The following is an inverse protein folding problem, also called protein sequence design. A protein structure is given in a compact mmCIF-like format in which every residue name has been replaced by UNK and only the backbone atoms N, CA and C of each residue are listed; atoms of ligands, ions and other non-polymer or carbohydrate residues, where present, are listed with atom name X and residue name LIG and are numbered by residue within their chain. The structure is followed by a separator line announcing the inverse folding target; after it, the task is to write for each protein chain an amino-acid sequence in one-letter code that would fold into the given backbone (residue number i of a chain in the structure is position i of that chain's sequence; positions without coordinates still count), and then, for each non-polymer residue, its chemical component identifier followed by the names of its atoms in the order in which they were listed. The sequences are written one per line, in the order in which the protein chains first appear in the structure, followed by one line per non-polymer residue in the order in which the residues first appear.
data_IF_485497497143
#
_entry.id   IF_485497497143
#
_cell.length_a   1.000
_cell.length_b   1.000
_cell.length_c   1.000
_cell.angle_alpha   90.00
_cell.angle_beta   90.00
_cell.angle_gamma   90.00
#
_symmetry.space_group_name_H-M   'P 1'
#
loop_
_entity.id
_entity.type
_entity.pdbx_description
1 polymer ?
#
# COMPACT_ATOMS: atom_id res chain seq x y z
N UNK A 1 35.13 -1.00 -6.64
CA UNK A 1 35.21 0.53 -5.50
C UNK A 1 33.82 0.66 -4.59
N UNK A 2 33.83 0.04 -3.61
CA UNK A 2 32.86 0.47 -2.78
C UNK A 2 32.78 1.48 -2.07
N UNK A 3 31.81 2.42 -1.32
CA UNK A 3 31.84 3.45 -0.80
C UNK A 3 31.32 2.68 0.84
N UNK A 4 32.32 3.11 1.41
CA UNK A 4 32.23 2.81 3.29
C UNK A 4 31.78 4.34 4.34
N UNK A 5 31.32 4.59 5.41
CA UNK A 5 30.78 5.09 6.22
C UNK A 5 31.25 4.79 7.29
N UNK A 6 32.06 5.26 7.96
CA UNK A 6 32.41 4.79 9.73
C UNK A 6 31.99 6.01 10.58
N UNK A 7 31.14 5.63 11.46
CA UNK A 7 30.63 6.06 12.42
C UNK A 7 31.02 6.20 13.80
N UNK A 8 31.73 6.75 14.32
CA UNK A 8 32.63 6.84 15.92
C UNK A 8 32.90 8.01 16.13
N UNK A 9 32.94 7.92 17.44
CA UNK A 9 33.69 9.30 18.20
C UNK A 9 35.12 9.06 18.46
N UNK A 10 35.87 8.06 18.72
CA UNK A 10 37.19 7.78 18.13
C UNK A 10 37.84 7.69 17.27
N UNK A 11 38.48 9.56 17.01
CA UNK A 11 39.34 9.10 16.05
C UNK A 11 40.34 8.51 16.08
N UNK A 12 41.33 8.05 16.32
CA UNK A 12 41.94 6.99 16.41
C UNK A 12 41.86 5.78 15.70
N UNK A 13 40.34 4.97 16.27
CA UNK A 13 40.21 4.09 15.00
C UNK A 13 39.37 4.55 13.99
N UNK A 14 39.12 5.80 13.80
CA UNK A 14 38.74 5.90 12.21
C UNK A 14 39.15 6.07 11.96
N UNK A 15 40.59 6.85 11.84
CA UNK A 15 42.03 6.72 11.01
C UNK A 15 42.15 5.23 10.84
N UNK A 16 42.89 5.07 11.70
CA UNK A 16 42.77 3.16 11.40
C UNK A 16 42.17 2.54 10.80
N UNK A 17 41.16 2.66 10.07
CA UNK A 17 40.23 1.87 9.81
C UNK A 17 39.82 2.56 8.25
N UNK A 18 40.11 3.37 7.91
CA UNK A 18 40.04 4.50 7.02
C UNK A 18 41.20 3.48 6.22
N UNK A 19 42.70 4.09 6.66
CA UNK A 19 43.44 3.62 6.43
C UNK A 19 43.48 2.41 6.05
N UNK A 20 43.33 1.32 6.39
CA UNK A 20 42.73 -0.19 6.43
C UNK A 20 41.96 -0.50 5.25
N UNK A 21 40.96 0.32 5.02
CA UNK A 21 40.01 -0.12 3.88
C UNK A 21 40.35 0.88 2.48
N UNK A 22 40.98 1.76 2.21
CA UNK A 22 41.68 2.35 1.32
C UNK A 22 42.33 1.73 1.11
N UNK A 23 43.31 0.96 1.85
CA UNK A 23 44.32 -0.01 1.08
C UNK A 23 43.73 -1.10 0.08
N UNK A 24 42.35 -1.52 0.63
CA UNK A 24 41.30 -2.05 0.06
C UNK A 24 40.83 -1.61 -1.56
N UNK A 25 41.28 -0.87 -1.89
CA UNK A 25 40.74 0.14 -2.72
C UNK A 25 38.98 0.24 -2.68
N UNK A 26 38.86 0.80 -1.20
CA UNK A 26 37.83 1.56 -1.07
C UNK A 26 37.44 2.98 -0.87
N UNK A 27 36.29 3.64 -1.22
CA UNK A 27 36.45 5.23 -1.31
C UNK A 27 35.86 5.22 0.39
N UNK A 28 36.49 5.58 1.56
CA UNK A 28 36.28 5.81 2.95
C UNK A 28 36.02 6.95 3.36
N UNK A 29 34.76 7.33 4.14
CA UNK A 29 34.47 8.59 4.99
C UNK A 29 34.28 8.22 6.34
N UNK A 30 34.64 9.46 6.90
CA UNK A 30 33.81 8.92 8.51
C UNK A 30 33.22 10.02 8.91
N UNK A 31 32.53 9.81 9.92
CA UNK A 31 31.50 11.21 11.02
C UNK A 31 32.23 10.72 12.31
N UNK A 32 32.25 11.59 13.59
CA UNK A 32 32.14 11.61 15.02
C UNK A 32 31.56 11.86 15.85
N UNK A 33 30.40 12.04 15.21
CA UNK A 33 29.08 12.48 15.40
C UNK A 33 27.98 11.65 14.82
N UNK A 34 26.63 10.96 15.54
CA UNK A 34 25.88 10.27 15.05
C UNK A 34 25.01 11.29 13.99
N UNK A 35 24.40 12.09 14.27
CA UNK A 35 23.83 13.66 13.65
C UNK A 35 24.56 13.99 12.43
N UNK A 36 26.09 13.98 12.39
CA UNK A 36 26.43 14.10 11.29
C UNK A 36 26.73 12.32 10.31
N UNK A 37 27.03 11.70 10.60
CA UNK A 37 26.92 10.38 10.34
C UNK A 37 25.54 10.30 9.83
N UNK A 38 24.45 10.41 10.00
CA UNK A 38 23.16 10.39 9.67
C UNK A 38 22.96 10.59 8.36
N UNK A 39 22.80 12.72 8.12
CA UNK A 39 23.42 13.38 7.00
C UNK A 39 23.96 13.45 6.10
N UNK A 40 24.81 12.26 6.44
CA UNK A 40 25.84 11.61 5.34
C UNK A 40 25.44 10.17 4.55
N UNK A 41 24.34 9.11 5.43
CA UNK A 41 23.74 8.15 4.79
C UNK A 41 22.92 8.83 4.31
N UNK A 42 21.99 9.74 4.19
CA UNK A 42 20.91 10.22 3.76
C UNK A 42 21.37 11.56 2.38
N UNK A 43 22.36 12.10 2.27
CA UNK A 43 22.84 12.38 1.18
C UNK A 43 23.70 12.03 0.51
N UNK A 44 24.67 10.75 1.28
CA UNK A 44 25.46 9.91 0.09
C UNK A 44 25.21 8.24 -0.30
N UNK A 45 25.36 7.82 -1.29
CA UNK A 45 25.12 6.37 -1.97
C UNK A 45 26.39 5.39 -0.81
N UNK A 46 26.18 5.24 0.13
CA UNK A 46 27.22 3.85 1.16
C UNK A 46 26.61 2.43 0.63
N UNK A 47 27.35 1.76 0.69
CA UNK A 47 27.62 0.71 0.77
C UNK A 47 27.45 0.13 2.02
N UNK A 48 28.42 0.47 3.15
CA UNK A 48 28.71 -0.16 4.10
C UNK A 48 28.50 0.67 5.25
N UNK A 49 27.85 1.10 6.15
CA UNK A 49 28.33 1.50 7.59
C UNK A 49 28.64 0.94 8.59
N UNK A 50 30.03 1.05 8.98
CA UNK A 50 30.42 0.64 10.45
C UNK A 50 29.74 1.52 11.21
N UNK A 51 29.09 1.34 12.54
CA UNK A 51 28.15 2.32 13.36
C UNK A 51 28.70 1.63 14.83
N UNK A 52 29.51 2.20 15.41
CA UNK A 52 29.69 2.46 17.01
C UNK A 52 28.01 2.65 18.04
N UNK A 53 27.95 1.83 18.85
CA UNK A 53 26.48 1.64 19.70
C UNK A 53 26.74 3.04 20.62
N UNK A 54 28.16 3.73 21.40
CA UNK A 54 28.26 4.51 22.25
C UNK A 54 28.17 6.07 21.68
N UNK A 55 27.70 6.84 21.14
CA UNK A 55 27.99 8.30 20.53
C UNK A 55 28.16 9.23 21.12
N UNK A 56 28.68 10.67 21.17
CA UNK A 56 28.39 11.22 21.88
C UNK A 56 26.56 12.03 22.55
N UNK A 57 26.18 11.83 20.97
CA UNK A 57 25.13 12.73 21.10
C UNK A 57 23.90 11.57 20.27
N UNK A 58 23.90 9.97 20.66
CA UNK A 58 22.97 9.30 20.76
C UNK A 58 23.65 7.72 20.52
N UNK A 59 22.71 6.89 20.60
CA UNK A 59 23.10 5.69 20.67
C UNK A 59 22.71 4.54 19.42
N UNK A 60 23.75 4.27 18.79
CA UNK A 60 23.54 3.78 17.39
C UNK A 60 22.99 2.51 17.13
N UNK A 61 22.41 2.27 18.07
CA UNK A 61 21.65 0.57 17.93
C UNK A 61 20.04 1.41 17.19
N UNK A 62 19.42 2.71 18.05
CA UNK A 62 18.28 3.30 17.57
C UNK A 62 18.55 3.93 16.36
N UNK A 63 19.77 3.72 15.62
CA UNK A 63 19.80 4.36 14.01
C UNK A 63 19.95 3.37 13.28
N UNK A 64 20.13 2.28 13.56
CA UNK A 64 19.72 1.44 12.77
C UNK A 64 18.41 0.95 11.87
N UNK A 65 17.62 1.21 12.39
CA UNK A 65 15.98 1.45 12.00
C UNK A 65 16.13 2.87 11.33
N UNK A 66 16.28 4.05 11.33
CA UNK A 66 16.15 4.88 10.98
C UNK A 66 17.31 4.63 9.51
N UNK A 67 18.16 4.52 9.50
CA UNK A 67 19.21 3.89 8.11
C UNK A 67 18.62 3.05 7.05
N UNK A 68 17.39 1.74 7.80
CA UNK A 68 17.46 1.03 7.11
C UNK A 68 16.36 1.36 5.81
N UNK A 69 15.79 2.29 6.81
CA UNK A 69 14.19 3.39 5.40
C UNK A 69 14.73 3.77 4.25
N UNK A 70 16.12 4.21 4.82
CA UNK A 70 16.86 4.88 3.58
C UNK A 70 16.70 4.03 1.85
N UNK A 71 16.56 4.41 1.08
CA UNK A 71 15.90 3.71 -0.25
C UNK A 71 17.11 2.71 -1.02
N UNK A 72 18.68 3.10 -0.38
CA UNK A 72 19.94 2.97 -0.71
C UNK A 72 20.11 1.79 0.41
N UNK A 73 19.96 2.03 1.27
CA UNK A 73 19.68 1.51 2.94
C UNK A 73 21.19 0.57 2.83
N UNK A 74 22.16 0.96 3.35
CA UNK A 74 23.35 0.30 3.33
C UNK A 74 23.48 -0.56 3.92
N UNK A 75 24.17 -1.94 4.71
CA UNK A 75 24.36 -3.30 5.69
C UNK A 75 25.39 -2.10 6.47
N UNK A 76 24.47 -2.74 7.83
CA UNK A 76 25.33 -1.79 8.86
C UNK A 76 25.93 -2.93 10.03
N UNK A 77 27.30 -2.54 9.71
CA UNK A 77 28.36 -3.40 11.03
C UNK A 77 28.76 -2.59 12.41
N UNK A 78 28.23 -2.76 13.35
CA UNK A 78 27.98 -2.52 14.75
C UNK A 78 29.31 -2.70 15.31
N UNK A 79 29.94 -1.83 15.72
CA UNK A 79 31.66 -1.44 16.56
C UNK A 79 30.79 -1.38 17.74
N UNK A 80 31.31 -1.57 18.92
CA UNK A 80 31.57 -1.60 20.57
C UNK A 80 32.98 -1.87 21.09
N UNK A 81 33.24 -0.89 21.89
CA UNK A 81 33.96 -1.54 23.02
C UNK A 81 33.53 -1.83 24.37
N UNK A 82 32.61 -2.40 24.39
CA UNK A 82 31.98 -3.67 25.31
C UNK A 82 31.89 -4.82 25.09
N UNK A 83 32.54 -5.94 25.81
CA UNK A 83 31.72 -7.09 25.67
C UNK A 83 30.36 -7.67 26.08
N UNK A 84 29.38 -7.00 26.15
CA UNK A 84 28.28 -6.92 26.91
C UNK A 84 27.50 -7.86 25.35
N UNK A 85 27.29 -9.05 26.13
CA UNK A 85 26.16 -9.83 25.31
C UNK A 85 25.08 -9.63 25.43
N UNK A 86 24.10 -9.00 25.82
CA UNK A 86 22.79 -8.55 25.71
C UNK A 86 23.04 -7.49 24.49
N UNK A 87 24.36 -5.94 24.55
CA UNK A 87 24.02 -5.94 23.21
C UNK A 87 24.37 -5.90 21.65
N UNK A 88 25.09 -7.25 21.84
CA UNK A 88 25.04 -7.95 20.28
C UNK A 88 23.47 -9.03 20.19
N UNK A 89 23.09 -9.31 21.31
CA UNK A 89 21.47 -9.57 21.00
C UNK A 89 20.65 -8.76 20.22
N UNK A 90 20.52 -7.18 21.06
CA UNK A 90 19.86 -6.44 20.88
C UNK A 90 20.42 -6.06 18.88
N UNK A 91 21.59 -5.76 18.79
CA UNK A 91 21.73 -5.48 17.24
C UNK A 91 21.76 -6.66 16.45
N UNK A 92 21.57 -7.69 16.47
CA UNK A 92 21.12 -9.21 15.78
C UNK A 92 19.45 -8.97 15.66
N UNK A 93 18.73 -8.96 16.52
CA UNK A 93 17.56 -8.13 16.70
C UNK A 93 16.96 -7.09 16.25
N UNK A 94 17.81 -6.37 15.97
CA UNK A 94 17.57 -5.05 15.11
C UNK A 94 18.16 -5.03 13.79
N UNK A 95 18.25 -6.37 13.44
CA UNK A 95 19.18 -6.72 11.87
C UNK A 95 20.19 -6.02 11.57
N UNK A 96 21.49 -5.73 12.27
CA UNK A 96 22.44 -5.81 11.88
C UNK A 96 23.13 -6.61 10.90
N UNK A 97 23.70 -6.17 10.37
CA UNK A 97 24.46 -7.44 9.14
C UNK A 97 25.71 -7.89 10.08
N UNK A 98 26.32 -7.37 10.71
CA UNK A 98 27.38 -7.95 11.85
C UNK A 98 27.63 -6.96 12.73
N UNK A 99 28.47 -7.72 13.74
CA UNK A 99 28.61 -6.89 15.70
C UNK A 99 30.08 -7.22 15.73
N UNK A 100 30.75 -6.44 15.91
CA UNK A 100 32.36 -6.26 15.99
C UNK A 100 32.75 -5.84 17.42
N UNK A 101 33.64 -6.29 18.11
CA UNK A 101 34.32 -5.42 19.16
C UNK A 101 35.29 -4.42 19.07
N UNK A 102 35.65 -3.77 18.88
CA UNK A 102 36.41 -2.46 18.91
C UNK A 102 38.15 -2.91 19.18
N UNK A 103 38.17 -3.77 20.09
CA UNK A 103 39.54 -4.40 20.49
C UNK A 103 39.69 -5.26 19.56
N UNK A 104 38.78 -5.88 18.69
CA UNK A 104 39.06 -6.88 17.96
C UNK A 104 40.22 -6.45 17.20
N UNK A 105 41.42 -7.62 16.38
CA UNK A 105 42.07 -7.67 14.98
C UNK A 105 41.47 -6.91 13.84
N UNK A 106 42.78 -6.28 13.41
CA UNK A 106 42.46 -5.77 11.95
C UNK A 106 41.36 -6.74 10.96
N UNK A 107 42.33 -7.74 11.34
CA UNK A 107 41.42 -9.14 10.07
C UNK A 107 39.98 -9.30 10.29
N UNK A 108 39.01 -9.23 11.51
CA UNK A 108 38.22 -9.21 11.87
C UNK A 108 37.19 -8.36 10.89
N UNK A 109 37.57 -6.92 11.31
CA UNK A 109 37.17 -5.99 10.35
C UNK A 109 36.93 -5.92 8.99
N UNK A 110 38.40 -6.44 8.62
CA UNK A 110 38.01 -6.76 6.82
C UNK A 110 37.57 -7.99 6.34
N UNK A 111 37.36 -9.22 7.44
CA UNK A 111 36.81 -10.50 6.87
C UNK A 111 35.24 -10.01 6.81
N UNK A 112 34.77 -9.37 7.79
CA UNK A 112 33.21 -8.46 8.11
C UNK A 112 33.22 -7.97 6.70
N UNK A 113 34.06 -6.93 6.21
CA UNK A 113 33.59 -5.73 5.28
C UNK A 113 33.60 -6.49 4.02
N UNK A 114 34.30 -7.38 3.85
CA UNK A 114 34.65 -8.59 2.25
C UNK A 114 33.15 -9.47 2.46
N UNK A 115 32.62 -10.07 3.59
CA UNK A 115 31.60 -10.52 4.04
C UNK A 115 30.45 -9.70 3.28
N UNK A 116 29.88 -8.83 3.93
CA UNK A 116 29.25 -7.88 3.69
C UNK A 116 29.26 -7.01 2.03
N UNK A 117 30.14 -6.82 1.62
CA UNK A 117 30.18 -6.43 0.54
C UNK A 117 29.97 -7.31 -0.11
N UNK A 118 30.22 -8.90 -0.34
CA UNK A 118 30.04 -10.20 -1.48
C UNK A 118 28.63 -10.05 -1.41
N UNK A 119 27.95 -10.17 0.56
CA UNK A 119 26.10 -10.41 0.14
C UNK A 119 25.37 -8.71 -0.60
N UNK A 120 26.10 -7.55 -0.28
CA UNK A 120 25.40 -6.44 -0.83
C UNK A 120 25.53 -6.98 -2.78
N UNK A 121 26.92 -7.06 -3.17
CA UNK A 121 27.12 -7.64 -4.37
C UNK A 121 25.70 -8.54 -4.98
N UNK A 122 26.01 -9.71 -4.55
CA UNK A 122 25.04 -10.89 -4.34
C UNK A 122 23.50 -10.15 -4.63
N UNK A 123 22.72 -9.61 -3.57
CA UNK A 123 21.69 -8.43 -3.34
C UNK A 123 21.43 -7.72 -4.73
N UNK A 124 22.44 -7.28 -4.86
CA UNK A 124 22.13 -6.05 -6.36
C UNK A 124 22.43 -6.64 -7.61
N UNK A 125 22.52 -7.74 -7.44
CA UNK A 125 23.09 -8.69 -8.70
C UNK A 125 21.95 -9.43 -8.91
N UNK A 126 21.21 -9.87 -7.73
CA UNK A 126 19.97 -10.24 -8.07
C UNK A 126 18.70 -9.54 -7.90
N UNK A 127 18.63 -8.30 -7.74
CA UNK A 127 17.67 -7.09 -8.01
C UNK A 127 17.96 -6.55 -9.17
N UNK A 128 19.30 -6.45 -10.25
CA UNK A 128 19.76 -6.19 -11.45
C UNK A 128 19.22 -7.25 -12.55
N UNK A 129 19.50 -8.41 -11.89
CA UNK A 129 19.16 -9.63 -13.11
C UNK A 129 17.39 -9.47 -13.15
N UNK A 130 16.71 -8.83 -12.24
CA UNK A 130 15.08 -9.02 -12.84
C UNK A 130 14.54 -7.65 -13.12
N UNK A 131 14.69 -7.76 -14.37
CA UNK A 131 13.85 -6.42 -15.22
C UNK A 131 12.72 -7.80 -15.74
N UNK A 132 11.47 -7.50 -14.23
CA UNK A 132 10.54 -8.15 -14.66
C UNK A 132 9.43 -7.38 -15.89
N UNK A 133 9.08 -8.15 -16.71
CA UNK A 133 8.08 -7.58 -17.55
C UNK A 133 6.86 -7.33 -17.01
N UNK A 134 6.69 -5.72 -16.64
CA UNK A 134 5.90 -4.68 -16.39
C UNK A 134 4.81 -5.26 -17.02
N UNK A 135 4.57 -5.30 -18.08
CA UNK A 135 3.50 -5.42 -18.91
C UNK A 135 2.58 -4.46 -18.96
N UNK A 136 1.19 -4.12 -18.29
CA UNK A 136 0.56 -3.78 -18.09
C UNK A 136 0.34 -2.46 -16.56
N UNK A 137 1.36 -2.64 -16.01
CA UNK A 137 1.64 -2.00 -14.60
C UNK A 137 2.18 -1.03 -14.54
N UNK A 138 1.49 0.23 -14.85
CA UNK A 138 2.09 1.44 -14.72
C UNK A 138 2.36 2.26 -13.53
N UNK A 139 3.19 3.01 -12.98
CA UNK A 139 3.48 3.50 -12.00
C UNK A 139 4.94 3.60 -11.89
N UNK A 140 5.60 4.60 -11.18
CA UNK A 140 6.82 4.89 -10.82
C UNK A 140 7.26 5.09 -8.89
N UNK A 141 5.64 5.34 -8.31
CA UNK A 141 6.19 5.41 -6.29
C UNK A 141 6.51 4.77 -6.41
N UNK A 142 7.38 4.91 -4.77
CA UNK A 142 8.37 4.37 -3.73
C UNK A 142 7.42 3.12 -3.88
N UNK A 143 5.96 3.27 -3.46
CA UNK A 143 5.55 1.95 -2.79
C UNK A 143 5.23 1.29 -4.33
N UNK A 144 4.94 1.57 -4.94
CA UNK A 144 4.45 0.44 -6.29
C UNK A 144 6.09 -0.25 -6.69
N UNK A 145 7.04 0.09 -6.35
CA UNK A 145 8.70 -0.06 -7.02
C UNK A 145 8.88 -1.04 -5.85
N UNK A 146 8.48 -0.94 -4.43
CA UNK A 146 8.38 -2.04 -3.49
C UNK A 146 7.54 -3.17 -3.59
N UNK A 147 6.42 -3.16 -4.23
CA UNK A 147 5.71 -4.08 -4.70
C UNK A 147 6.03 -4.85 -6.07
N UNK A 148 6.84 -4.47 -6.87
CA UNK A 148 7.06 -4.98 -7.97
C UNK A 148 8.73 -5.50 -7.73
N UNK A 149 9.24 -4.85 -6.64
CA UNK A 149 10.30 -6.15 -6.29
C UNK A 149 9.78 -7.42 -5.51
N UNK A 150 8.75 -7.35 -4.97
CA UNK A 150 8.35 -8.22 -3.75
C UNK A 150 7.33 -9.60 -5.19
N UNK A 151 6.85 -8.76 -6.34
CA UNK A 151 6.50 -9.77 -7.57
C UNK A 151 7.73 -10.25 -8.09
N UNK A 152 8.74 -9.52 -8.15
CA UNK A 152 10.20 -10.34 -8.57
C UNK A 152 10.49 -11.58 -7.94
N UNK A 153 10.26 -11.17 -6.46
CA UNK A 153 10.75 -12.60 -5.76
C UNK A 153 9.64 -13.75 -5.40
N UNK A 154 8.53 -13.03 -5.78
CA UNK A 154 7.77 -14.17 -5.99
C UNK A 154 7.56 -14.97 -7.49
N UNK A 155 7.82 -14.24 -8.54
CA UNK A 155 8.27 -14.91 -9.85
C UNK A 155 8.71 -15.99 -9.92
N UNK A 156 10.00 -16.17 -8.78
CA UNK A 156 11.06 -17.16 -8.61
C UNK A 156 10.79 -18.15 -7.62
N UNK A 157 9.70 -17.88 -7.02
CA UNK A 157 9.67 -19.27 -6.17
C UNK A 157 8.13 -19.84 -6.72
N UNK A 158 8.09 -21.22 -6.22
CA UNK A 158 6.63 -21.29 -6.35
C UNK A 158 5.80 -21.40 -4.84
N UNK A 159 5.93 -21.13 -4.12
CA UNK A 159 5.48 -20.77 -2.89
C UNK A 159 3.81 -20.54 -3.36
N UNK A 160 2.85 -20.39 -2.47
CA UNK A 160 1.61 -20.05 -2.89
C UNK A 160 1.19 -18.49 -2.62
N UNK A 161 0.53 -17.44 -3.55
CA UNK A 161 1.38 -16.17 -3.15
C UNK A 161 0.09 -15.45 -3.24
N UNK A 162 -0.40 -14.49 -2.07
CA UNK A 162 -1.64 -13.86 -1.60
C UNK A 162 -1.66 -12.56 -1.85
N UNK A 163 -2.10 -11.99 -2.81
CA UNK A 163 -2.09 -10.33 -3.37
C UNK A 163 -2.83 -10.05 -2.26
N UNK A 164 -3.47 -8.38 -1.36
CA UNK A 164 -4.37 -8.01 -0.89
C UNK A 164 -4.23 -6.83 -1.52
N UNK A 165 -5.37 -6.06 -1.17
CA UNK A 165 -5.73 -4.47 -1.66
C UNK A 165 -7.05 -4.37 -1.86
N UNK A 166 -7.52 -3.00 -1.89
CA UNK A 166 -8.66 -2.50 -2.28
C UNK A 166 -9.31 -2.82 -3.38
N UNK A 167 -10.22 -2.99 -4.08
CA UNK A 167 -11.13 -3.23 -5.32
C UNK A 167 -10.52 -2.17 -6.03
N UNK A 168 -10.24 -2.35 -7.76
CA UNK A 168 -9.98 -1.95 -8.45
C UNK A 168 -8.03 -1.38 -8.17
N UNK A 169 -7.22 -1.46 -7.52
CA UNK A 169 -6.00 -1.67 -7.19
C UNK A 169 -4.86 -2.38 -8.27
N UNK A 170 -5.40 -3.31 -8.93
CA UNK A 170 -4.71 -3.85 -9.85
C UNK A 170 -4.27 -5.19 -9.38
N UNK A 171 -5.06 -5.99 -8.45
CA UNK A 171 -3.99 -7.26 -8.08
C UNK A 171 -4.30 -8.11 -9.06
N UNK A 172 -5.33 -8.50 -9.99
CA UNK A 172 -5.48 -9.21 -11.24
C UNK A 172 -3.38 -9.19 -12.31
N UNK A 173 -3.52 -7.67 -12.55
CA UNK A 173 -2.33 -7.57 -13.32
C UNK A 173 -1.19 -7.66 -12.63
N UNK A 174 -0.98 -7.65 -11.46
CA UNK A 174 0.05 -8.42 -10.61
C UNK A 174 0.20 -9.42 -10.64
N UNK A 175 -1.12 -10.73 -10.39
CA UNK A 175 -0.85 -12.03 -10.45
C UNK A 175 -0.29 -12.37 -11.82
N UNK A 176 -0.74 -11.70 -13.17
CA UNK A 176 -0.53 -12.08 -14.47
C UNK A 176 1.19 -11.70 -14.36
N UNK A 177 1.44 -10.60 -13.87
CA UNK A 177 3.15 -10.06 -14.16
C UNK A 177 4.05 -11.21 -13.15
N UNK A 178 3.11 -11.84 -11.88
CA UNK A 178 4.06 -13.19 -11.38
C UNK A 178 3.83 -14.21 -12.35
N UNK A 179 2.44 -14.83 -13.04
CA UNK A 179 2.75 -15.27 -13.91
C UNK A 179 4.09 -15.36 -15.15
N UNK A 180 4.47 -14.34 -15.74
CA UNK A 180 4.50 -14.06 -16.80
C UNK A 180 6.08 -14.26 -16.74
N UNK A 181 6.30 -14.20 -14.85
CA UNK A 181 7.98 -13.94 -15.35
C UNK A 181 8.54 -15.32 -14.08
N UNK A 182 7.49 -15.81 -13.82
CA UNK A 182 7.91 -17.24 -13.72
C UNK A 182 8.23 -18.47 -14.60
N UNK A 183 9.21 -19.40 -13.64
CA UNK A 183 8.84 -20.73 -14.78
C UNK A 183 8.08 -20.89 -15.66
N UNK A 184 6.55 -21.25 -14.65
CA UNK A 184 5.21 -21.16 -15.50
C UNK A 184 4.83 -20.52 -16.69
N UNK A 185 5.46 -19.57 -17.15
CA UNK A 185 5.19 -18.78 -17.74
C UNK A 185 4.73 -18.76 -19.24
N UNK A 186 4.88 -19.83 -19.34
CA UNK A 186 4.53 -20.50 -21.15
C UNK A 186 3.47 -21.71 -21.05
N UNK A 187 2.84 -22.04 -19.43
CA UNK A 187 1.64 -23.11 -19.35
C UNK A 187 0.77 -21.82 -18.80
N UNK A 188 -0.45 -22.40 -18.43
CA UNK A 188 -2.07 -22.05 -18.49
C UNK A 188 -1.59 -21.07 -17.70
N UNK A 189 -2.21 -19.91 -17.28
CA UNK A 189 -2.64 -19.10 -16.49
C UNK A 189 -4.46 -18.67 -16.56
N UNK A 190 -4.90 -19.77 -15.65
CA UNK A 190 -6.00 -20.19 -15.06
C UNK A 190 -6.86 -19.65 -14.21
N UNK A 191 -7.80 -18.48 -14.42
CA UNK A 191 -8.45 -17.12 -13.58
C UNK A 191 -9.76 -18.07 -13.43
N UNK A 192 -10.22 -17.81 -11.63
CA UNK A 192 -10.99 -18.03 -11.40
C UNK A 192 -11.50 -16.77 -10.40
N UNK A 193 -12.88 -16.17 -10.98
CA UNK A 193 -12.93 -15.11 -9.98
C UNK A 193 -14.23 -15.37 -9.33
N UNK A 194 -14.17 -15.76 -8.13
CA UNK A 194 -15.19 -16.76 -7.23
C UNK A 194 -16.14 -15.88 -6.69
N UNK A 195 -16.47 -14.50 -6.79
CA UNK A 195 -17.61 -13.42 -6.96
C UNK A 195 -18.86 -14.06 -7.93
N UNK A 196 -18.11 -14.00 -8.94
CA UNK A 196 -19.09 -13.98 -10.54
C UNK A 196 -20.05 -15.73 -10.74
N UNK A 197 -19.13 -16.52 -9.69
CA UNK A 197 -20.41 -17.63 -9.65
C UNK A 197 -20.95 -18.05 -8.27
N UNK A 198 -22.32 -18.28 -8.63
CA UNK A 198 -23.04 -18.89 -7.84
C UNK A 198 -22.59 -19.74 -6.75
N UNK A 199 -22.83 -19.88 -5.52
CA UNK A 199 -22.26 -20.77 -4.30
C UNK A 199 -22.02 -22.04 -4.78
N UNK A 200 -23.45 -22.37 -5.17
CA UNK A 200 -23.65 -24.14 -5.59
C UNK A 200 -22.97 -24.53 -7.11
N UNK A 201 -22.36 -23.66 -7.79
CA UNK A 201 -21.65 -23.83 -9.09
C UNK A 201 -19.81 -24.02 -8.98
N UNK A 202 -19.52 -23.22 -7.83
CA UNK A 202 -18.22 -23.04 -7.46
C UNK A 202 -17.30 -24.28 -7.76
N UNK A 203 -17.40 -25.33 -6.58
CA UNK A 203 -17.16 -25.95 -6.42
C UNK A 203 -17.05 -27.31 -7.73
N UNK A 204 -18.12 -27.22 -8.52
CA UNK A 204 -18.74 -27.99 -9.55
C UNK A 204 -16.89 -27.50 -10.82
N UNK A 205 -17.34 -25.68 -10.74
CA UNK A 205 -16.24 -25.00 -11.74
C UNK A 205 -15.25 -25.35 -11.21
N UNK A 206 -14.37 -25.54 -9.73
CA UNK A 206 -12.81 -25.42 -9.50
C UNK A 206 -12.55 -26.65 -9.94
N UNK A 207 -13.32 -27.92 -9.32
CA UNK A 207 -13.60 -29.20 -9.29
C UNK A 207 -13.74 -30.47 -10.56
N UNK A 208 -14.42 -29.84 -11.63
CA UNK A 208 -15.50 -30.14 -12.40
C UNK A 208 -16.19 -31.15 -12.28
N UNK A 209 -17.57 -31.70 -12.48
CA UNK A 209 -18.13 -32.60 -11.97
C UNK A 209 -18.38 -34.04 -13.40
N UNK A 210 -19.16 -35.49 -12.92
CA UNK A 210 -19.30 -36.26 -13.74
C UNK A 210 -20.89 -35.93 -13.89
N UNK A 211 -21.25 -36.12 -15.03
CA UNK A 211 -23.08 -36.43 -15.53
C UNK A 211 -23.47 -36.97 -14.73
N UNK A 212 -24.70 -36.52 -14.30
CA UNK A 212 -25.98 -37.04 -13.06
C UNK A 212 -25.19 -36.77 -11.32
N UNK A 213 -24.26 -35.85 -11.30
CA UNK A 213 -23.45 -35.33 -9.89
C UNK A 213 -24.82 -34.68 -9.28
N UNK A 214 -25.51 -33.75 -9.71
CA UNK A 214 -26.58 -32.49 -9.24
C UNK A 214 -27.51 -32.40 -10.18
N UNK A 215 -28.72 -32.13 -9.89
CA UNK A 215 -29.84 -31.71 -10.82
C UNK A 215 -29.19 -30.32 -11.92
N UNK A 216 -29.12 -30.87 -12.90
CA UNK A 216 -28.57 -29.95 -14.32
C UNK A 216 -27.54 -30.19 -14.41
N UNK A 217 -26.68 -31.33 -14.13
CA UNK A 217 -25.47 -31.94 -14.54
C UNK A 217 -25.46 -33.67 -15.58
N UNK A 218 -25.76 -32.35 -17.07
CA UNK A 218 -26.15 -33.07 -17.95
C UNK A 218 -24.81 -33.86 -19.02
N UNK A 219 -23.87 -33.21 -18.97
CA UNK A 219 -22.61 -33.85 -19.42
C UNK A 219 -21.28 -33.77 -17.93
N UNK A 220 -20.16 -34.36 -18.29
CA UNK A 220 -18.68 -34.63 -17.95
C UNK A 220 -18.55 -33.16 -18.37
N UNK A 221 -18.32 -32.35 -16.95
CA UNK A 221 -16.85 -30.82 -16.84
C UNK A 221 -16.03 -30.65 -16.17
N UNK A 222 -14.83 -30.74 -17.14
CA UNK A 222 -13.71 -30.55 -16.38
C UNK A 222 -13.21 -29.54 -15.72
N UNK A 223 -13.07 -29.35 -14.22
CA UNK A 223 -12.71 -28.23 -13.86
C UNK A 223 -11.29 -27.53 -13.96
N UNK A 224 -11.62 -26.62 -13.65
CA UNK A 224 -10.74 -25.38 -13.62
C UNK A 224 -9.21 -25.94 -12.99
N UNK A 225 -9.18 -26.23 -12.07
CA UNK A 225 -7.85 -27.40 -10.77
C UNK A 225 -7.15 -28.18 -11.94
N UNK A 226 -8.11 -28.50 -12.94
CA UNK A 226 -7.61 -29.55 -13.94
C UNK A 226 -6.73 -29.10 -15.24
N UNK A 227 -7.68 -27.97 -15.45
CA UNK A 227 -6.64 -27.32 -16.66
C UNK A 227 -5.62 -26.22 -16.05
N UNK A 228 -5.38 -25.96 -15.33
CA UNK A 228 -4.75 -25.32 -14.28
C UNK A 228 -3.44 -25.97 -14.02
N UNK A 229 -3.15 -27.74 -14.63
CA UNK A 229 -1.79 -28.03 -14.74
C UNK A 229 -0.63 -27.64 -14.83
N UNK A 230 0.53 -27.69 -14.41
CA UNK A 230 1.73 -27.40 -14.37
C UNK A 230 1.81 -25.98 -14.48
N UNK A 231 0.50 -25.56 -14.44
CA UNK A 231 0.23 -23.95 -14.80
C UNK A 231 0.13 -23.27 -13.56
N UNK A 232 -0.71 -22.21 -13.62
CA UNK A 232 -0.60 -20.60 -12.06
C UNK A 232 -2.05 -20.77 -12.09
N UNK A 233 -2.86 -21.14 -11.07
CA UNK A 233 -4.18 -21.06 -10.60
C UNK A 233 -4.41 -19.76 -10.07
N UNK A 234 -5.01 -18.88 -10.60
CA UNK A 234 -5.52 -17.55 -10.13
C UNK A 234 -6.65 -17.71 -9.60
N UNK A 235 -7.03 -17.41 -8.31
CA UNK A 235 -8.19 -17.62 -7.62
C UNK A 235 -8.54 -15.57 -7.04
N UNK A 236 -9.04 -14.77 -7.39
CA UNK A 236 -10.10 -13.82 -7.61
C UNK A 236 -10.94 -13.72 -6.25
N UNK A 237 -10.52 -12.56 -5.19
CA UNK A 237 -11.59 -12.80 -4.03
C UNK A 237 -11.60 -14.25 -3.21
N UNK A 238 -10.61 -15.00 -3.25
CA UNK A 238 -10.50 -16.04 -2.57
C UNK A 238 -11.48 -15.83 -1.32
N UNK A 239 -11.68 -14.67 -0.69
CA UNK A 239 -12.48 -14.47 0.39
C UNK A 239 -13.83 -14.71 0.50
N UNK A 240 -14.16 -15.10 -0.82
CA UNK A 240 -15.71 -15.26 -1.30
C UNK A 240 -15.69 -16.73 -1.13
N UNK A 241 -15.17 -17.79 -1.10
CA UNK A 241 -14.38 -18.98 -1.34
C UNK A 241 -15.96 -19.62 0.11
N UNK A 242 -16.75 -20.32 -0.39
CA UNK A 242 -17.38 -21.09 1.16
C UNK A 242 -17.23 -21.84 1.41
N UNK A 243 -16.92 -22.62 3.43
CA UNK A 243 -16.34 -23.14 3.97
C UNK A 243 -16.11 -24.69 3.71
N UNK A 244 -17.65 -25.04 2.58
CA UNK A 244 -17.50 -26.56 2.17
C UNK A 244 -16.12 -26.56 1.34
N UNK A 245 -15.71 -25.34 0.37
CA UNK A 245 -14.91 -25.44 -0.50
C UNK A 245 -13.82 -24.81 -0.40
N UNK A 246 -13.90 -24.58 1.01
CA UNK A 246 -12.32 -24.05 1.17
C UNK A 246 -11.53 -25.68 1.87
N UNK A 247 -12.23 -26.32 2.28
CA UNK A 247 -12.19 -27.64 2.96
C UNK A 247 -11.36 -28.48 1.54
N UNK A 248 -12.12 -28.59 1.31
CA UNK A 248 -11.58 -29.62 -0.53
C UNK A 248 -10.64 -28.77 -1.25
N UNK A 249 -10.69 -27.35 -1.19
CA UNK A 249 -9.26 -26.58 -1.87
C UNK A 249 -8.06 -26.67 -0.85
N UNK A 250 -8.17 -26.96 0.29
CA UNK A 250 -6.93 -27.45 1.18
C UNK A 250 -6.63 -28.30 0.89
N UNK A 251 -7.43 -29.76 1.17
CA UNK A 251 -7.12 -30.59 0.71
C UNK A 251 -5.99 -31.00 -1.32
N UNK A 252 -6.45 -30.11 -2.02
CA UNK A 252 -6.01 -30.07 -3.32
C UNK A 252 -4.60 -29.27 -3.21
N UNK A 253 -4.42 -28.37 -2.13
CA UNK A 253 -3.11 -28.11 -2.05
C UNK A 253 -2.37 -28.81 -1.20
N UNK A 254 -2.70 -29.53 -0.37
CA UNK A 254 -1.86 -30.34 0.29
C UNK A 254 -1.63 -31.90 0.05
N UNK A 255 -2.85 -32.61 -0.74
CA UNK A 255 -2.26 -33.91 -1.16
C UNK A 255 -2.15 -33.59 -2.53
N UNK A 256 -2.00 -32.15 -3.72
CA UNK A 256 -2.33 -32.57 -5.12
C UNK A 256 -3.17 -33.28 -5.61
N UNK A 257 -4.17 -33.32 -5.04
CA UNK A 257 -5.06 -34.41 -5.56
C UNK A 257 -6.73 -33.78 -4.88
N UNK A 258 -7.45 -34.18 -5.58
CA UNK A 258 -8.86 -33.96 -5.79
C UNK A 258 -10.45 -34.71 -6.12
N UNK A 259 -11.19 -34.70 -5.82
CA UNK A 259 -12.14 -35.19 -6.37
C UNK A 259 -13.11 -34.86 -7.25
N UNK A 260 -13.49 -34.83 -8.64
CA UNK A 260 -14.64 -34.08 -9.42
C UNK A 260 -16.21 -34.28 -8.55
N UNK A 261 -16.92 -33.39 -8.35
CA UNK A 261 -17.84 -33.76 -7.97
C UNK A 261 -18.83 -35.18 -8.68
N UNK A 262 -19.42 -36.04 -7.52
CA UNK A 262 -20.05 -36.87 -8.12
C UNK A 262 -18.90 -38.31 -8.18
N UNK A 263 -17.74 -37.89 -8.56
CA UNK A 263 -16.94 -39.05 -8.52
C UNK A 263 -16.53 -39.73 -7.87
N UNK A 264 -15.96 -40.94 -7.87
CA UNK A 264 -14.85 -41.77 -7.04
C UNK A 264 -13.60 -42.23 -7.34
N UNK A 265 -13.44 -41.23 -8.18
CA UNK A 265 -12.05 -41.65 -8.68
C UNK A 265 -10.88 -40.02 -8.19
N UNK A 266 -10.15 -40.24 -7.62
CA UNK A 266 -9.32 -38.89 -7.83
C UNK A 266 -8.09 -38.48 -8.52
N UNK A 267 -7.98 -37.21 -9.16
CA UNK A 267 -7.20 -36.30 -10.27
C UNK A 267 -5.79 -36.14 -9.38
N UNK A 268 -4.53 -36.47 -9.56
CA UNK A 268 -3.62 -35.70 -9.45
C UNK A 268 -3.03 -34.96 -10.41
N UNK A 269 -2.82 -33.20 -9.94
CA UNK A 269 -2.78 -32.57 -10.76
C UNK A 269 -1.33 -31.48 -9.39
N UNK A 270 -0.81 -30.82 -10.03
CA UNK A 270 0.27 -29.88 -9.85
C UNK A 270 0.10 -28.14 -10.39
N UNK A 271 0.24 -27.35 -9.46
CA UNK A 271 -0.38 -26.38 -10.10
C UNK A 271 0.28 -25.18 -8.82
N UNK A 272 0.88 -23.55 -9.64
CA UNK A 272 1.45 -22.98 -8.82
C UNK A 272 -0.22 -21.69 -8.41
N UNK A 273 -0.25 -22.00 -7.23
CA UNK A 273 -1.80 -20.64 -6.67
C UNK A 273 -0.85 -19.79 -6.31
N UNK A 274 -1.60 -18.48 -7.18
CA UNK A 274 -1.62 -16.97 -7.13
C UNK A 274 -3.30 -16.88 -6.31
N UNK A 275 -2.94 -16.12 -5.26
CA UNK A 275 -4.85 -15.77 -4.65
C UNK A 275 -4.73 -14.25 -4.69
N UNK A 276 -5.63 -13.62 -4.51
CA UNK A 276 -6.24 -12.19 -4.45
C UNK A 276 -7.59 -12.03 -3.80
N UNK A 277 -7.61 -11.01 -3.04
CA UNK A 277 -8.92 -10.52 -2.47
C UNK A 277 -8.58 -8.79 -1.74
N UNK A 278 -9.93 -8.18 -1.40
CA UNK A 278 -10.10 -7.44 -1.14
C UNK A 278 -10.38 -7.02 0.54
N UNK A 279 -10.76 -8.59 1.08
CA UNK A 279 -11.19 -8.71 2.52
C UNK A 279 -9.96 -8.56 3.61
N UNK A 280 -10.32 -8.66 4.24
CA UNK A 280 -9.63 -9.22 5.96
C UNK A 280 -9.68 -10.14 6.17
N UNK A 281 -8.32 -11.47 5.76
CA UNK A 281 -8.52 -12.82 5.84
C UNK A 281 -8.43 -13.34 7.29
N UNK A 282 -7.52 -12.67 7.70
CA UNK A 282 -7.32 -12.23 9.32
C UNK A 282 -8.65 -12.40 10.21
N UNK A 283 -9.16 -11.07 10.15
CA UNK A 283 -10.50 -10.69 10.70
C UNK A 283 -11.58 -12.05 9.94
N UNK A 284 -11.53 -12.47 9.21
CA UNK A 284 -12.67 -13.68 8.62
C UNK A 284 -11.66 -14.43 9.30
N UNK A 285 -11.06 -15.48 9.49
CA UNK A 285 -10.37 -16.21 10.70
C UNK A 285 -11.10 -16.38 11.68
N UNK A 286 -10.89 -15.07 12.59
CA UNK A 286 -11.62 -14.88 13.69
C UNK A 286 -12.79 -14.83 13.93
N UNK A 287 -13.48 -14.59 12.73
CA UNK A 287 -15.23 -14.40 12.70
C UNK A 287 -15.61 -16.38 11.80
N UNK A 288 -14.81 -17.03 12.55
CA UNK A 288 -14.47 -18.64 11.86
C UNK A 288 -15.26 -18.66 10.06
N UNK A 289 -15.15 -17.36 9.01
CA UNK A 289 -15.90 -17.05 7.45
C UNK A 289 -14.99 -17.72 7.16
N UNK A 290 -13.90 -17.85 7.68
CA UNK A 290 -12.57 -18.34 6.42
C UNK A 290 -11.74 -19.50 7.44
N UNK A 291 -11.36 -20.74 7.14
CA UNK A 291 -10.79 -21.46 7.54
C UNK A 291 -9.09 -21.48 8.07
N UNK A 292 -8.44 -21.34 9.28
CA UNK A 292 -7.53 -20.87 9.97
C UNK A 292 -6.54 -21.67 8.87
N UNK A 293 -6.67 -22.70 8.89
CA UNK A 293 -5.60 -24.34 7.97
C UNK A 293 -5.36 -23.56 6.67
N UNK A 294 -6.18 -23.41 5.74
CA UNK A 294 -6.25 -22.98 4.52
C UNK A 294 -5.29 -21.59 4.73
N UNK A 295 -5.92 -20.59 5.33
CA UNK A 295 -5.10 -19.06 5.32
C UNK A 295 -3.82 -19.12 5.47
N UNK A 296 -3.10 -20.06 6.22
CA UNK A 296 -1.54 -20.41 6.77
C UNK A 296 -0.85 -21.35 5.34
N UNK A 297 -1.71 -21.94 4.77
CA UNK A 297 -1.38 -22.60 3.38
C UNK A 297 -1.19 -21.61 2.27
N UNK A 298 -2.10 -20.78 2.55
CA UNK A 298 -2.05 -19.80 1.65
C UNK A 298 -0.81 -18.56 1.77
N UNK A 299 -0.50 -17.93 2.86
CA UNK A 299 -0.46 -16.98 3.39
C UNK A 299 1.52 -17.32 3.50
N UNK A 300 2.19 -17.79 2.45
CA UNK A 300 3.58 -17.87 2.11
C UNK A 300 3.85 -16.89 1.86
N UNK A 301 3.70 -16.13 0.63
CA UNK A 301 4.23 -14.91 0.39
C UNK A 301 3.06 -14.15 0.08
N UNK A 302 3.16 -12.82 0.89
CA UNK A 302 1.88 -11.51 1.34
C UNK A 302 2.68 -10.43 0.01
N UNK A 303 1.83 -10.00 -0.73
CA UNK A 303 2.04 -8.64 -1.41
C UNK A 303 1.11 -7.60 -1.43
N UNK A 304 1.43 -6.66 -0.85
CA UNK A 304 -0.11 -5.77 -0.06
C UNK A 304 -0.29 -4.84 -0.81
N UNK A 305 -1.31 -4.30 -2.17
CA UNK A 305 -1.26 -3.29 -3.09
C UNK A 305 -1.40 -2.27 -2.33
N UNK A 306 -1.12 -0.78 -2.30
CA UNK A 306 -1.69 0.75 -1.88
C UNK A 306 -2.65 1.15 -2.75
N UNK A 307 -3.95 1.46 -1.80
CA UNK A 307 -4.66 2.18 -2.73
C UNK A 307 -3.84 3.65 -3.78
N UNK A 308 -4.87 3.75 -4.46
CA UNK A 308 -4.09 4.86 -5.22
C UNK A 308 -3.55 6.29 -4.35
N UNK A 309 -4.47 6.62 -3.36
CA UNK A 309 -4.00 7.77 -2.57
C UNK A 309 -2.36 8.14 -2.30
N UNK A 310 -2.18 6.75 -1.83
CA UNK A 310 -1.64 6.53 -1.17
C UNK A 310 0.46 6.30 -2.55
N UNK A 311 0.07 6.01 -3.35
CA UNK A 311 0.56 6.43 -5.12
C UNK A 311 0.94 7.56 -5.25
N UNK A 312 1.90 8.52 -5.06
CA UNK A 312 2.39 9.77 -4.93
C UNK A 312 2.91 9.76 -6.72
N UNK A 313 2.32 10.26 -7.47
CA UNK A 313 2.80 10.96 -9.02
C UNK A 313 2.02 9.46 -9.70
N UNK A 314 1.52 8.03 -9.43
CA UNK A 314 0.95 7.85 -9.89
C UNK A 314 -0.35 7.68 -11.18
N UNK A 315 -1.16 9.17 -10.45
CA UNK A 315 -2.40 9.32 -10.84
C UNK A 315 -1.97 10.06 -12.21
N UNK A 316 -0.98 10.75 -12.63
CA UNK A 316 -1.14 11.13 -13.84
C UNK A 316 -0.14 10.52 -14.81
N UNK A 317 0.46 10.02 -14.23
CA UNK A 317 1.29 8.20 -15.02
C UNK A 317 -0.02 7.85 -15.88
N UNK A 318 -0.72 6.98 -14.47
CA UNK A 318 -2.34 6.27 -15.32
C UNK A 318 -2.84 6.98 -16.51
N UNK A 319 -3.01 8.38 -15.82
CA UNK A 319 -4.14 8.96 -16.44
C UNK A 319 -3.78 9.43 -18.17
N UNK A 320 -2.33 9.78 -18.21
CA UNK A 320 -1.84 10.33 -19.58
C UNK A 320 -1.40 8.51 -20.81
N UNK A 321 -0.81 7.30 -19.79
CA UNK A 321 -0.93 6.44 -20.36
C UNK A 321 -2.49 5.99 -21.23
N UNK A 322 -3.38 5.94 -19.81
CA UNK A 322 -4.95 5.70 -20.70
C UNK A 322 -5.43 6.00 -21.57
N UNK A 323 -4.93 7.78 -21.96
CA UNK A 323 -5.41 8.47 -23.02
C UNK A 323 -4.14 8.38 -24.50
N UNK A 324 -3.17 7.65 -23.80
CA UNK A 324 -2.11 7.58 -24.99
C UNK A 324 -2.60 6.24 -25.43
N UNK A 325 -2.74 5.50 -24.51
CA UNK A 325 -3.21 4.04 -25.13
C UNK A 325 -4.55 3.67 -25.69
N UNK A 326 -5.64 4.71 -25.81
CA UNK A 326 -6.71 4.94 -26.72
C UNK A 326 -6.55 4.49 -28.36
N UNK A 327 -5.16 4.06 -28.72
CA UNK A 327 -4.72 3.87 -29.80
C UNK A 327 -5.34 3.09 -30.91
N UNK A 328 -7.09 2.88 -31.20
CA UNK A 328 -7.66 2.62 -32.06
C UNK A 328 -7.88 3.81 -32.58
N UNK A 329 -7.78 4.79 -32.10
CA UNK A 329 -8.18 6.24 -33.00
C UNK A 329 -7.26 6.88 -33.42
N UNK A 330 -7.26 7.65 -34.41
CA UNK A 330 -6.24 8.57 -35.07
C UNK A 330 -5.31 9.44 -34.24
N UNK A 331 -4.00 9.82 -33.83
CA UNK A 331 -3.17 10.14 -33.03
C UNK A 331 -4.03 11.60 -32.91
N UNK A 332 -4.98 12.34 -34.05
CA UNK A 332 -5.52 13.37 -33.96
C UNK A 332 -6.86 13.78 -33.22
N UNK A 333 -7.02 12.73 -32.91
CA UNK A 333 -8.41 12.04 -31.70
C UNK A 333 -8.32 12.02 -30.01
N UNK A 334 -6.91 11.95 -29.56
CA UNK A 334 -6.89 11.90 -28.20
C UNK A 334 -7.27 13.11 -27.32
N UNK A 335 -7.95 12.78 -26.42
CA UNK A 335 -7.86 14.19 -25.15
C UNK A 335 -6.63 14.53 -24.35
N UNK A 336 -6.75 15.92 -24.21
CA UNK A 336 -4.95 16.26 -23.60
C UNK A 336 -5.93 16.30 -22.54
N UNK A 337 -5.50 16.75 -21.30
CA UNK A 337 -5.21 17.39 -19.85
C UNK A 337 -5.10 18.99 -19.71
N UNK A 338 -5.56 19.27 -19.12
CA UNK A 338 -4.97 20.66 -18.45
C UNK A 338 -4.50 20.74 -16.83
N UNK A 339 -3.25 21.47 -16.77
CA UNK A 339 -2.63 21.68 -15.43
C UNK A 339 -3.87 21.40 -13.99
N UNK A 340 -4.76 22.42 -14.55
CA UNK A 340 -6.07 22.50 -13.27
C UNK A 340 -6.78 21.17 -13.36
N UNK A 341 -7.26 20.59 -14.24
CA UNK A 341 -7.82 18.81 -14.69
C UNK A 341 -7.07 17.99 -13.51
N UNK A 342 -5.77 17.96 -13.68
CA UNK A 342 -4.53 17.04 -13.33
C UNK A 342 -4.45 17.28 -11.99
N UNK A 343 -4.70 18.51 -11.41
CA UNK A 343 -4.38 18.84 -9.98
C UNK A 343 -6.03 18.48 -9.46
N UNK A 344 -7.23 18.82 -9.61
CA UNK A 344 -8.17 18.03 -9.41
C UNK A 344 -8.05 16.65 -9.39
N UNK A 345 -7.68 15.89 -10.23
CA UNK A 345 -7.54 14.17 -10.17
C UNK A 345 -6.26 14.02 -8.86
N UNK A 346 -5.55 14.73 -8.62
CA UNK A 346 -4.61 14.83 -7.48
C UNK A 346 -5.13 14.87 -6.34
N UNK A 347 -6.36 15.75 -5.86
CA UNK A 347 -7.15 15.58 -4.77
C UNK A 347 -8.00 14.99 -4.48
N UNK A 348 -8.66 14.13 -5.30
CA UNK A 348 -9.81 13.32 -5.13
C UNK A 348 -9.13 12.34 -4.35
N UNK A 349 -9.96 11.01 -3.70
CA UNK A 349 -9.00 9.69 -2.80
C UNK A 349 -9.16 9.26 -3.78
N UNK A 350 -10.21 8.68 -5.10
CA UNK A 350 -10.12 7.53 -5.61
C UNK A 350 -10.32 6.64 -4.77
N UNK A 351 -12.04 6.00 -4.09
CA UNK A 351 -12.07 5.12 -3.70
C UNK A 351 -12.02 3.87 -4.25
N UNK A 352 -12.47 3.83 -6.04
CA UNK A 352 -12.62 2.44 -6.50
C UNK A 352 -11.34 2.75 -7.45
N UNK A 353 -10.14 3.40 -6.72
CA UNK A 353 -8.92 3.05 -7.52
C UNK A 353 -8.20 3.35 -8.43
N UNK A 354 -7.56 2.40 -9.45
CA UNK A 354 -7.08 2.95 -11.06
C UNK A 354 -8.42 2.26 -11.22
N UNK A 355 -9.49 1.56 -11.10
CA UNK A 355 -10.77 1.40 -12.18
C UNK A 355 -11.73 2.49 -12.05
N UNK A 356 -11.70 3.23 -11.05
CA UNK A 356 -12.63 4.45 -10.89
C UNK A 356 -11.83 5.82 -12.24
N UNK A 357 -10.70 6.03 -11.43
CA UNK A 357 -9.98 6.89 -12.21
C UNK A 357 -10.20 6.75 -13.64
N UNK A 358 -10.10 5.43 -14.31
CA UNK A 358 -10.27 4.44 -15.98
C UNK A 358 -11.52 5.28 -16.09
N UNK A 359 -12.16 4.93 -15.44
CA UNK A 359 -13.86 4.90 -15.99
C UNK A 359 -14.35 6.68 -15.59
N UNK A 360 -13.33 7.74 -14.79
CA UNK A 360 -13.99 8.91 -14.83
C UNK A 360 -13.14 9.08 -16.11
N UNK A 361 -11.91 8.76 -16.68
CA UNK A 361 -11.03 9.47 -17.89
C UNK A 361 -11.82 9.03 -19.24
N UNK A 362 -12.66 7.92 -19.20
CA UNK A 362 -13.50 7.37 -20.48
C UNK A 362 -14.77 8.37 -20.47
N UNK A 363 -15.75 8.25 -19.26
CA UNK A 363 -16.72 9.02 -19.02
C UNK A 363 -16.16 10.50 -19.75
N UNK A 364 -15.32 11.14 -19.27
CA UNK A 364 -15.17 12.73 -19.48
C UNK A 364 -15.02 12.95 -20.91
N UNK A 365 -14.09 12.03 -21.32
CA UNK A 365 -12.97 12.10 -22.68
C UNK A 365 -14.78 11.84 -23.89
N UNK A 366 -15.31 10.77 -23.58
CA UNK A 366 -16.73 10.87 -24.26
C UNK A 366 -17.55 12.00 -24.08
N UNK A 367 -17.51 12.42 -23.09
CA UNK A 367 -18.42 13.75 -22.83
C UNK A 367 -17.76 15.39 -23.32
N UNK A 368 -16.53 15.64 -23.65
CA UNK A 368 -15.78 16.30 -24.08
C UNK A 368 -15.32 16.40 -25.61
N UNK A 369 -15.84 15.23 -26.10
CA UNK A 369 -15.32 14.79 -27.36
C UNK A 369 -13.71 14.39 -28.05
N UNK A 370 -13.69 13.80 -29.08
CA UNK A 370 -12.73 13.37 -29.53
C UNK A 370 -11.66 14.46 -29.98
N UNK A 371 -10.30 14.50 -29.64
CA UNK A 371 -9.36 15.90 -29.57
C UNK A 371 -9.56 16.55 -28.42
N UNK A 372 -10.19 17.06 -27.83
CA UNK A 372 -10.85 17.90 -26.71
C UNK A 372 -9.42 18.17 -25.53
N UNK A 373 -9.41 19.29 -25.25
CA UNK A 373 -8.53 19.83 -23.85
C UNK A 373 -9.75 19.33 -22.74
N UNK A 374 -9.52 18.50 -21.93
CA UNK A 374 -10.07 18.25 -20.67
C UNK A 374 -9.90 19.19 -19.48
N UNK A 375 -10.84 19.65 -18.89
CA UNK A 375 -10.62 20.94 -17.55
C UNK A 375 -11.61 20.49 -16.37
N UNK A 376 -11.28 21.23 -15.85
CA UNK A 376 -12.30 20.73 -13.90
C UNK A 376 -13.98 20.84 -14.29
N UNK A 377 -14.07 21.63 -14.84
CA UNK A 377 -15.84 21.46 -15.26
C UNK A 377 -16.18 20.15 -16.00
N UNK A 378 -15.61 19.25 -16.95
CA UNK A 378 -15.56 18.31 -17.21
C UNK A 378 -15.60 17.20 -16.56
N UNK A 379 -14.99 16.75 -14.95
CA UNK A 379 -15.28 16.08 -14.20
C UNK A 379 -16.68 15.59 -13.54
N UNK A 380 -17.01 14.93 -12.92
CA UNK A 380 -18.76 14.67 -12.58
C UNK A 380 -18.41 15.13 -11.38
N UNK A 381 -19.79 15.66 -10.97
CA UNK A 381 -20.10 16.52 -10.37
C UNK A 381 -20.12 16.30 -8.55
N UNK A 382 -19.71 14.42 -8.30
CA UNK A 382 -19.01 14.22 -7.44
C UNK A 382 -17.73 14.63 -6.38
N UNK A 383 -16.91 14.35 -7.81
CA UNK A 383 -15.44 14.56 -7.84
C UNK A 383 -15.48 16.38 -7.14
N UNK A 384 -15.66 16.86 -8.17
CA UNK A 384 -15.75 18.50 -7.95
C UNK A 384 -16.31 18.74 -6.72
N UNK A 385 -17.75 18.36 -6.22
CA UNK A 385 -17.98 18.57 -4.90
C UNK A 385 -17.12 18.19 -3.75
N UNK A 386 -16.82 17.32 -3.59
CA UNK A 386 -15.64 16.54 -2.88
C UNK A 386 -14.45 17.45 -2.72
N UNK A 387 -13.72 18.13 -3.85
CA UNK A 387 -12.33 19.08 -3.73
C UNK A 387 -12.69 20.28 -3.49
N UNK A 388 -14.06 20.19 -4.08
CA UNK A 388 -14.69 22.10 -3.00
C UNK A 388 -14.76 21.92 -1.55
N UNK A 389 -15.25 20.73 -1.07
CA UNK A 389 -14.88 20.64 0.13
C UNK A 389 -13.84 20.93 0.94
N UNK A 390 -12.83 19.82 0.57
CA UNK A 390 -11.73 19.78 0.29
C UNK A 390 -10.75 20.97 1.01
N UNK A 391 -11.01 21.84 -0.31
CA UNK A 391 -10.84 23.67 -0.37
C UNK A 391 -10.49 23.77 0.95
N UNK A 392 -12.22 23.89 1.19
CA UNK A 392 -12.77 25.19 2.40
C UNK A 392 -12.31 23.97 3.53
N UNK A 393 -12.04 23.19 3.34
CA UNK A 393 -11.74 22.41 4.89
C UNK A 393 -10.62 22.83 5.58
N UNK A 394 -9.42 23.18 4.80
CA UNK A 394 -8.34 23.01 5.11
C UNK A 394 -8.01 24.64 5.96
N UNK A 395 -7.97 24.84 7.14
CA UNK A 395 -7.87 26.28 7.44
C UNK A 395 -6.08 26.53 7.06
N UNK A 396 -6.32 27.72 6.29
CA UNK A 396 -5.20 28.38 5.58
C UNK A 396 -4.17 29.15 6.58
N UNK A 397 -3.21 27.92 7.21
CA UNK A 397 -2.35 28.27 8.07
C UNK A 397 -1.19 29.65 8.04
N UNK A 398 -1.30 30.13 6.57
CA UNK A 398 -0.98 31.21 6.01
C UNK A 398 -1.28 32.92 6.29
N UNK A 399 -2.45 33.17 6.66
CA UNK A 399 -3.12 34.35 7.02
C UNK A 399 -2.15 34.86 8.67
N UNK A 400 -1.46 35.98 8.83
CA UNK A 400 -0.95 35.93 9.95
C UNK A 400 -1.77 36.93 10.85
N UNK A 401 -2.97 37.20 9.68
CA UNK A 401 -3.90 38.18 10.35
C UNK A 401 -5.77 37.70 11.06
N UNK A 402 -5.70 36.14 10.82
CA UNK A 402 -7.01 35.41 11.41
C UNK A 402 -6.69 35.05 12.86
N UNK A 403 -7.16 35.96 13.47
CA UNK A 403 -7.31 35.62 15.31
C UNK A 403 -8.64 34.84 15.47
N UNK A 404 -9.25 33.65 15.32
CA UNK A 404 -9.91 33.10 15.48
C UNK A 404 -9.58 32.74 16.81
N UNK A 405 -10.57 32.75 17.84
CA UNK A 405 -10.68 32.30 19.20
C UNK A 405 -10.54 30.80 19.24
N UNK A 406 -9.24 30.41 19.82
CA UNK A 406 -9.04 28.77 20.22
C UNK A 406 -10.00 28.52 21.11
N UNK A 407 -11.19 27.51 20.37
CA UNK A 407 -12.07 26.81 21.68
C UNK A 407 -11.21 25.81 22.22
N UNK A 408 -10.55 26.15 23.77
CA UNK A 408 -9.94 25.25 24.71
C UNK A 408 -10.93 24.03 24.64
N UNK A 409 -10.38 23.00 24.17
CA UNK A 409 -10.79 21.87 24.44
C UNK A 409 -10.32 21.14 25.77
N UNK A 410 -11.74 21.32 26.94
CA UNK A 410 -11.51 20.72 27.74
C UNK A 410 -12.40 19.48 27.89
N UNK A 411 -11.27 18.71 28.32
CA UNK A 411 -11.79 17.16 28.89
C UNK A 411 -12.80 17.12 29.89
N UNK A 412 -13.95 17.04 29.58
CA UNK A 412 -14.90 15.99 30.28
C UNK A 412 -16.20 15.49 29.73
N UNK A 413 -15.75 14.23 30.15
CA UNK A 413 -16.62 13.48 30.11
C UNK A 413 -18.39 13.71 30.01
N UNK A 414 -18.92 13.35 29.27
CA UNK A 414 -20.73 12.81 29.36
C UNK A 414 -21.22 13.38 27.90
N UNK A 415 -21.15 12.19 27.01
CA UNK A 415 -22.11 11.99 25.60
C UNK A 415 -23.34 12.40 25.65
N UNK A 416 -23.68 13.67 25.61
CA UNK A 416 -25.13 13.71 25.63
C UNK A 416 -25.89 13.51 24.46
N UNK A 417 -27.17 12.78 24.52
CA UNK A 417 -27.86 12.33 23.40
C UNK A 417 -28.18 12.86 22.51
N UNK A 418 -28.03 12.89 20.87
CA UNK A 418 -28.03 13.66 19.77
C UNK A 418 -29.04 14.26 19.73
N UNK A 419 -30.29 14.44 20.27
CA UNK A 419 -31.11 15.08 20.37
C UNK A 419 -30.68 16.29 21.27
N UNK A 420 -30.27 16.30 22.02
CA UNK A 420 -30.17 17.31 23.15
C UNK A 420 -28.51 18.19 22.76
N UNK A 421 -27.79 17.90 22.02
CA UNK A 421 -26.52 18.68 21.20
C UNK A 421 -27.11 19.34 20.34
N UNK A 422 -28.13 18.27 19.55
CA UNK A 422 -28.92 19.35 18.51
C UNK A 422 -29.59 20.81 18.97
N UNK A 423 -30.58 20.38 20.12
CA UNK A 423 -31.31 21.38 20.69
C UNK A 423 -30.53 22.76 21.31
N UNK A 424 -29.22 22.26 21.63
CA UNK A 424 -28.00 23.03 22.05
C UNK A 424 -27.49 24.03 21.37
N UNK A 425 -26.95 23.38 19.83
CA UNK A 425 -26.60 24.07 18.67
C UNK A 425 -27.90 24.81 18.20
N UNK A 426 -28.89 24.38 17.93
CA UNK A 426 -29.75 25.59 17.51
C UNK A 426 -30.38 26.67 18.64
N UNK A 427 -30.04 26.20 19.88
CA UNK A 427 -30.04 27.44 20.96
C UNK A 427 -29.04 28.76 20.63
N UNK A 428 -27.88 27.97 20.82
CA UNK A 428 -26.78 28.88 20.91
C UNK A 428 -26.58 29.47 19.16
N UNK A 429 -26.68 29.44 17.89
CA UNK A 429 -26.64 30.08 16.63
C UNK A 429 -28.30 30.72 16.85
N UNK A 430 -29.45 30.87 17.43
CA UNK A 430 -30.07 31.45 17.30
C UNK A 430 -30.19 32.86 17.87
N UNK A 431 -29.35 32.63 19.46
CA UNK A 431 -28.97 33.89 20.06
C UNK A 431 -27.76 34.33 19.56
N UNK A 432 -26.91 33.65 18.85
CA UNK A 432 -25.80 34.54 18.41
C UNK A 432 -26.17 35.41 17.44
N UNK A 433 -27.25 34.65 16.53
CA UNK A 433 -27.85 35.44 15.58
C UNK A 433 -28.48 36.91 15.90
N UNK A 434 -29.41 36.69 16.67
CA UNK A 434 -29.99 37.76 17.40
C UNK A 434 -29.27 38.56 18.55
N UNK A 435 -28.43 38.69 18.72
CA UNK A 435 -26.83 39.59 19.43
C UNK A 435 -26.41 40.17 18.18
N UNK A 436 -26.37 39.54 17.21
CA UNK A 436 -25.22 40.06 15.82
C UNK A 436 -26.21 41.06 15.32
N UNK A 437 -27.59 40.55 14.90
CA UNK A 437 -29.03 41.45 14.73
C UNK A 437 -29.14 42.51 14.92
N UNK A 438 -29.14 42.67 16.70
CA UNK A 438 -29.28 43.35 17.52
C UNK A 438 -30.69 43.88 17.62
N UNK A 439 -31.42 42.54 17.54
CA UNK A 439 -33.04 42.35 17.84
C UNK A 439 -33.56 42.43 16.60
N UNK A 440 -32.95 42.72 15.00
CA UNK A 440 -33.53 42.93 13.82
C UNK A 440 -34.03 41.77 13.08
N UNK A 441 -35.27 41.64 13.20
CA UNK A 441 -36.02 40.33 13.21
C UNK A 441 -35.76 40.21 11.06
N UNK A 442 -35.98 41.59 10.60
CA UNK A 442 -35.58 41.11 8.96
C UNK A 442 -34.37 40.92 8.83
N UNK A 443 -33.54 41.20 9.18
CA UNK A 443 -31.63 41.21 9.29
C UNK A 443 -31.92 39.82 9.42
N UNK A 444 -32.18 39.04 10.74
CA UNK A 444 -31.70 37.79 10.98
C UNK A 444 -32.69 37.03 10.20
N UNK A 445 -33.63 37.31 9.16
CA UNK A 445 -34.25 36.47 8.24
C UNK A 445 -33.57 36.27 7.38
N UNK A 446 -32.82 37.00 6.62
CA UNK A 446 -31.99 37.55 5.62
C UNK A 446 -31.12 36.79 5.88
N UNK A 447 -30.07 36.87 6.77
CA UNK A 447 -28.86 36.20 7.34
C UNK A 447 -29.25 35.00 7.73
N UNK A 448 -30.33 34.18 8.43
CA UNK A 448 -30.13 32.83 8.49
C UNK A 448 -31.29 32.09 7.23
N UNK A 449 -31.58 32.78 6.33
CA UNK A 449 -32.61 32.16 5.19
C UNK A 449 -34.00 31.32 6.09
N UNK A 450 -34.69 32.03 7.29
CA UNK A 450 -35.75 31.39 7.88
C UNK A 450 -36.55 32.71 7.65
N UNK A 451 -37.95 32.11 7.22
CA UNK A 451 -39.18 32.90 6.93
C UNK A 451 -39.36 33.62 8.65
N UNK A 452 -40.11 34.76 8.37
CA UNK A 452 -40.41 35.12 10.02
C UNK A 452 -41.51 34.72 10.60
N UNK A 453 -42.20 33.78 10.23
CA UNK A 453 -42.87 32.53 11.11
C UNK A 453 -42.22 31.90 11.41
N UNK A 454 -41.05 31.16 10.94
CA UNK A 454 -39.92 29.66 11.31
C UNK A 454 -39.09 30.37 12.36
N UNK A 455 -38.74 31.70 12.25
CA UNK A 455 -37.63 32.66 13.30
C UNK A 455 -38.37 32.80 14.75
N UNK A 456 -39.68 33.36 14.46
CA UNK A 456 -40.37 33.61 15.46
C UNK A 456 -40.99 32.34 16.37
N UNK A 457 -41.14 31.62 16.00
CA UNK A 457 -41.92 30.02 16.35
C UNK A 457 -40.30 29.09 16.71
N UNK A 458 -38.94 29.48 16.50
CA UNK A 458 -37.61 29.13 16.92
C UNK A 458 -37.28 29.85 18.09
N UNK A 459 -37.60 31.12 18.49
CA UNK A 459 -37.79 32.18 19.32
C UNK A 459 -38.64 31.43 20.12
N UNK A 460 -39.56 31.78 20.06
CA UNK A 460 -41.21 31.21 21.29
C UNK A 460 -40.18 29.45 21.79
N UNK A 461 -40.19 28.72 21.20
CA UNK A 461 -39.28 27.66 21.24
C UNK A 461 -38.56 27.43 22.67
N UNK A 462 -37.35 28.27 22.59
CA UNK A 462 -36.22 28.67 23.23
C UNK A 462 -36.02 29.71 23.90
N UNK A 463 -37.22 30.79 24.52
CA UNK A 463 -37.37 31.31 25.40
C UNK A 463 -36.69 32.67 25.31
N UNK A 464 -36.25 32.75 23.84
CA UNK A 464 -35.18 34.35 23.63
C UNK A 464 -36.48 35.31 22.98
N UNK A 465 -37.06 35.82 23.89
CA UNK A 465 -37.04 37.04 24.16
C UNK A 465 -36.41 38.42 24.31
N UNK A 466 -36.57 39.35 23.34
CA UNK A 466 -35.57 40.32 23.16
C UNK A 466 -34.38 40.78 23.68
N UNK A 467 -33.73 40.21 23.26
CA UNK A 467 -32.26 41.28 23.13
C UNK A 467 -32.18 42.06 22.49
#
# INVERSE_FOLDING_TARGET
MSKILIIDDDHQICKILVKVFVRMDHEVDYSLTLRQGLDKVFTGKFDIVFLDVNLPDGNGLKAIEIIREHPFAPEIIIMTGDSNPDGAELAMKSRAWDYIQKSGSQKEFKFSLMRALEYRKQKQSKAQRMIIKRDDIIGESQVILKCLNKVSRAANNDLPILITGETGTGKELFSKAIHNNSKQSKAEFVVIDCTSLPEHLIESTLFGHIKGAFTGADSDKTGLVKVADKGTLFLDEVGELPLDVQKKFLRALQEKRFRPVGSKKEVKRDFRLICATHRDLTDMVKKNQFREDLFFRMFSMHIHLPPLKDREGDIELLALHHLSDQKGLAKENSCTMSPEFLEELQMYEWPGNIRELINTIDLVCSDAGAGSTLFPHHLPGLIRAFNIRNKFSTPNYNDPSAKFPSLNKKKTGNKLKFKDHMEKTKYEYLSDLLSTTKGNIKEACKVSGLSKSQLYRSMQQYDLKDV
#
